data_IF_516403809394
#
_entry.id   IF_516403809394
#
_cell.length_a   1.000
_cell.length_b   1.000
_cell.length_c   1.000
_cell.angle_alpha   90.00
_cell.angle_beta   90.00
_cell.angle_gamma   90.00
#
_symmetry.space_group_name_H-M   'P 1'
#
loop_
_entity.id
_entity.type
_entity.pdbx_description
1 polymer ?
#
# COMPACT_ATOMS: atom_id res chain seq x y z
N UNK A 1 -22.47 -7.35 -41.54
CA UNK A 1 -21.13 -8.43 -41.54
C UNK A 1 -19.88 -7.26 -41.28
N UNK A 2 -20.33 -6.36 -41.02
CA UNK A 2 -18.79 -5.27 -40.92
C UNK A 2 -18.02 -4.86 -39.35
N UNK A 3 -19.04 -5.60 -38.44
CA UNK A 3 -18.50 -5.22 -36.82
C UNK A 3 -17.87 -6.38 -36.11
N UNK A 4 -18.05 -7.45 -36.86
CA UNK A 4 -16.99 -8.55 -36.79
C UNK A 4 -15.48 -8.24 -37.48
N UNK A 5 -15.22 -7.71 -38.28
CA UNK A 5 -14.25 -6.99 -38.95
C UNK A 5 -13.83 -6.17 -38.56
N UNK A 6 -14.09 -5.30 -37.92
CA UNK A 6 -14.13 -3.84 -37.06
C UNK A 6 -13.20 -4.31 -35.99
N UNK A 7 -13.68 -5.09 -35.07
CA UNK A 7 -13.45 -5.40 -34.09
C UNK A 7 -11.73 -6.80 -34.01
N UNK A 8 -11.82 -7.52 -34.72
CA UNK A 8 -10.87 -7.89 -35.13
C UNK A 8 -9.44 -7.07 -35.89
N UNK A 9 -9.88 -5.84 -36.36
CA UNK A 9 -8.86 -5.12 -36.84
C UNK A 9 -8.52 -4.60 -35.43
N UNK A 10 -9.18 -3.71 -34.75
CA UNK A 10 -8.57 -3.44 -33.13
C UNK A 10 -8.22 -4.14 -32.80
N UNK A 11 -8.30 -5.58 -32.59
CA UNK A 11 -7.30 -6.36 -31.35
C UNK A 11 -6.15 -6.83 -31.96
N UNK A 12 -6.07 -6.80 -33.47
CA UNK A 12 -4.69 -6.95 -33.89
C UNK A 12 -3.79 -5.91 -33.69
N UNK A 13 -4.28 -4.96 -33.82
CA UNK A 13 -3.08 -3.60 -33.99
C UNK A 13 -2.96 -2.72 -32.26
N UNK A 14 -4.02 -3.35 -31.66
CA UNK A 14 -3.72 -3.30 -29.94
C UNK A 14 -2.73 -4.30 -29.75
N UNK A 15 -2.60 -5.79 -29.93
CA UNK A 15 -1.81 -6.07 -29.52
C UNK A 15 -0.36 -6.05 -30.34
N UNK A 16 -0.36 -5.70 -31.65
CA UNK A 16 0.94 -4.95 -32.42
C UNK A 16 1.58 -4.31 -31.78
N UNK A 17 0.86 -3.03 -31.50
CA UNK A 17 1.20 -2.13 -30.80
C UNK A 17 1.60 -2.05 -29.16
N UNK A 18 0.96 -3.17 -28.43
CA UNK A 18 1.42 -3.14 -27.18
C UNK A 18 2.63 -3.96 -27.17
N UNK A 19 2.85 -5.37 -28.54
CA UNK A 19 4.02 -5.74 -28.30
C UNK A 19 5.48 -5.19 -28.78
N UNK A 20 5.02 -4.29 -29.98
CA UNK A 20 5.89 -3.55 -30.24
C UNK A 20 6.32 -2.60 -28.82
N UNK A 21 5.80 -1.36 -28.45
CA UNK A 21 5.74 -0.66 -26.92
C UNK A 21 6.62 -1.79 -26.21
N UNK A 22 6.41 -3.11 -25.93
CA UNK A 22 6.69 -3.68 -24.50
C UNK A 22 8.45 -3.68 -24.96
N UNK A 23 8.71 -4.31 -26.14
CA UNK A 23 9.45 -4.91 -26.91
C UNK A 23 11.12 -3.71 -27.13
N UNK A 24 10.23 -2.66 -27.23
CA UNK A 24 11.32 -1.12 -27.29
C UNK A 24 11.57 -0.39 -25.98
N UNK A 25 10.81 -1.11 -24.86
CA UNK A 25 10.73 -0.14 -23.71
C UNK A 25 12.04 -0.89 -22.50
N UNK A 26 12.72 -1.99 -23.26
CA UNK A 26 14.03 -2.75 -22.14
C UNK A 26 14.93 -1.38 -22.57
N UNK A 27 14.59 -1.24 -24.28
CA UNK A 27 15.91 -0.51 -24.88
C UNK A 27 16.23 1.16 -24.21
N UNK A 28 15.02 2.03 -24.28
CA UNK A 28 14.89 3.34 -23.89
C UNK A 28 15.09 3.42 -22.30
N UNK A 29 14.86 2.47 -21.58
CA UNK A 29 15.39 2.78 -20.19
C UNK A 29 16.49 2.65 -19.88
N UNK A 30 17.23 3.88 -19.23
CA UNK A 30 18.41 4.02 -19.31
C UNK A 30 18.59 2.81 -18.22
N UNK A 31 20.01 1.60 -18.89
CA UNK A 31 20.24 0.64 -17.48
C UNK A 31 20.21 1.05 -16.17
N UNK A 32 19.16 0.51 -15.40
CA UNK A 32 19.17 1.34 -13.86
C UNK A 32 20.33 1.68 -13.30
N UNK A 33 20.71 2.70 -12.89
CA UNK A 33 21.69 2.83 -12.13
C UNK A 33 21.39 2.05 -10.87
N UNK A 34 22.06 1.16 -10.99
CA UNK A 34 22.10 0.64 -9.51
C UNK A 34 23.25 1.57 -8.60
N UNK A 35 22.67 2.27 -8.27
CA UNK A 35 22.76 3.40 -7.42
C UNK A 35 22.99 2.11 -6.07
N UNK A 36 24.26 2.07 -5.60
CA UNK A 36 24.42 0.95 -4.38
C UNK A 36 23.95 1.53 -3.37
N UNK A 37 22.52 1.22 -3.20
CA UNK A 37 21.65 1.60 -1.90
C UNK A 37 22.34 0.32 -0.74
N UNK A 38 23.35 1.41 -0.24
CA UNK A 38 23.33 0.73 1.66
C UNK A 38 22.60 -0.42 1.28
N UNK A 39 22.51 -1.38 2.28
CA UNK A 39 21.20 -2.11 2.44
C UNK A 39 20.28 -1.59 3.35
N UNK A 40 19.23 -1.21 2.31
CA UNK A 40 18.12 -0.21 3.71
C UNK A 40 18.21 -1.03 4.91
N UNK A 41 18.20 -0.57 5.93
CA UNK A 41 18.02 -1.22 7.14
C UNK A 41 16.51 -2.25 7.13
N UNK A 42 16.47 -3.69 7.57
CA UNK A 42 15.70 -3.97 7.72
C UNK A 42 14.07 -3.89 8.29
N UNK A 43 13.35 -3.77 7.11
CA UNK A 43 11.67 -2.61 7.81
C UNK A 43 11.62 -3.79 9.34
N UNK A 44 11.81 -2.69 9.94
CA UNK A 44 11.39 -2.77 11.37
C UNK A 44 10.39 -3.96 11.31
N UNK A 45 10.48 -4.87 12.25
CA UNK A 45 9.33 -5.54 12.29
C UNK A 45 7.77 -4.95 12.61
N UNK A 46 6.80 -5.36 11.84
CA UNK A 46 5.47 -4.69 12.20
C UNK A 46 5.26 -4.95 13.94
N UNK A 47 5.53 -3.68 14.62
CA UNK A 47 5.09 -3.69 16.03
C UNK A 47 4.17 -4.60 16.32
N UNK A 48 4.02 -5.10 17.16
CA UNK A 48 2.40 -6.30 17.65
C UNK A 48 1.98 -5.17 17.93
N UNK A 49 0.04 -5.89 17.51
CA UNK A 49 -1.09 -5.08 17.60
C UNK A 49 -0.88 -5.03 19.55
N UNK A 50 -0.65 -5.66 20.23
CA UNK A 50 -0.42 -5.60 21.52
C UNK A 50 0.66 -4.73 22.35
N UNK A 51 1.63 -4.46 21.47
CA UNK A 51 2.70 -2.85 21.93
C UNK A 51 1.57 -1.62 22.20
N UNK A 52 0.79 -1.45 20.47
CA UNK A 52 -0.23 0.16 20.64
C UNK A 52 -1.11 -0.50 21.38
N UNK A 53 -1.67 -1.27 21.76
CA UNK A 53 -2.28 -1.50 23.04
C UNK A 53 -2.02 -0.94 23.96
N UNK A 54 -0.66 -0.66 24.94
CA UNK A 54 0.06 -0.56 26.03
C UNK A 54 0.30 0.82 25.46
N UNK A 55 0.71 1.31 24.39
CA UNK A 55 0.99 2.94 24.03
C UNK A 55 -0.08 3.50 23.00
N UNK A 56 -1.23 3.64 23.30
CA UNK A 56 -2.17 4.28 22.60
C UNK A 56 -2.00 5.55 21.92
N UNK A 57 -1.12 6.66 22.48
CA UNK A 57 -0.58 8.24 22.15
C UNK A 57 0.39 8.02 21.15
N UNK A 58 0.94 6.90 21.05
CA UNK A 58 2.13 6.69 19.72
C UNK A 58 1.35 5.88 18.80
N UNK A 59 0.08 4.75 19.08
CA UNK A 59 -0.12 4.29 18.24
C UNK A 59 -1.23 5.73 17.31
N UNK A 60 -1.64 6.55 18.05
CA UNK A 60 -2.40 7.78 17.25
C UNK A 60 -1.13 8.53 16.18
N UNK A 61 -0.23 8.89 16.76
CA UNK A 61 0.62 9.60 16.02
C UNK A 61 1.20 8.87 14.72
N UNK A 62 1.29 7.07 14.88
CA UNK A 62 1.65 6.40 13.60
C UNK A 62 0.40 6.42 12.70
N UNK A 63 -1.28 6.09 13.43
CA UNK A 63 -1.69 6.58 12.44
C UNK A 63 -2.42 7.35 11.85
N UNK A 64 -1.73 8.90 12.44
CA UNK A 64 -2.07 9.86 11.73
C UNK A 64 -0.84 10.15 10.55
N UNK A 65 0.49 9.68 10.61
CA UNK A 65 1.19 9.33 9.62
C UNK A 65 0.89 8.59 8.52
N UNK A 66 0.00 7.46 8.83
CA UNK A 66 -0.45 6.59 7.62
C UNK A 66 -1.23 7.10 6.90
N UNK A 67 -2.14 8.62 7.70
CA UNK A 67 -3.10 9.33 6.71
C UNK A 67 -2.49 10.18 5.67
N UNK A 68 -1.02 10.87 6.56
CA UNK A 68 -0.28 10.95 5.69
C UNK A 68 0.39 10.81 4.65
N UNK A 69 0.20 9.52 4.70
CA UNK A 69 1.24 8.77 3.90
C UNK A 69 2.92 8.47 3.86
N UNK A 70 3.43 8.95 5.08
CA UNK A 70 4.40 9.04 5.95
C UNK A 70 4.84 7.78 6.40
N UNK A 71 4.16 7.06 6.78
CA UNK A 71 4.21 5.31 7.23
C UNK A 71 3.02 4.56 6.41
N UNK A 72 3.58 3.43 5.89
CA UNK A 72 3.01 2.34 5.18
C UNK A 72 3.17 1.14 5.73
N UNK A 73 2.59 0.29 5.62
CA UNK A 73 3.00 -1.53 6.06
C UNK A 73 1.83 -1.91 7.06
N UNK A 74 2.43 -3.16 7.65
CA UNK A 74 1.93 -3.89 8.93
C UNK A 74 1.95 -2.94 10.37
N UNK A 75 2.46 -1.60 10.23
CA UNK A 75 2.18 -1.08 11.79
C UNK A 75 0.91 0.24 11.70
N UNK A 76 1.00 0.07 10.27
CA UNK A 76 -0.62 0.97 10.27
C UNK A 76 -1.81 0.21 10.48
N UNK A 77 -2.15 -1.03 10.05
CA UNK A 77 -2.83 -1.71 10.61
C UNK A 77 -3.02 -2.53 11.74
N UNK A 78 -2.08 -2.33 12.60
CA UNK A 78 -1.55 -2.83 13.77
C UNK A 78 -1.77 -1.97 14.61
N UNK A 79 -1.46 -0.84 14.59
CA UNK A 79 -1.79 0.87 15.53
C UNK A 79 -3.74 0.91 15.22
N UNK A 80 -4.11 1.26 13.64
CA UNK A 80 -5.56 1.32 13.84
C UNK A 80 -6.17 0.34 14.47
N UNK A 81 -5.85 -0.87 14.46
CA UNK A 81 -6.74 -2.20 15.25
C UNK A 81 -6.83 -1.53 16.82
N UNK A 82 -5.60 -0.91 17.09
CA UNK A 82 -5.17 -1.04 18.76
C UNK A 82 -6.21 0.03 18.88
N UNK A 83 -5.91 1.19 18.36
CA UNK A 83 -6.84 2.23 18.93
C UNK A 83 -8.25 2.39 18.51
N UNK A 84 -8.73 1.57 17.33
CA UNK A 84 -10.37 1.30 17.25
C UNK A 84 -10.69 0.20 18.45
N UNK A 85 -9.90 -0.82 18.55
CA UNK A 85 -10.65 -1.30 20.27
C UNK A 85 -10.61 -0.84 21.08
N UNK A 86 -9.76 0.36 21.75
CA UNK A 86 -9.46 0.75 23.04
C UNK A 86 -10.68 2.12 23.10
N UNK A 87 -10.89 2.44 21.75
CA UNK A 87 -11.77 3.70 21.78
C UNK A 87 -13.13 2.95 21.82
N UNK A 88 -13.16 1.73 21.28
CA UNK A 88 -14.74 1.28 21.15
C UNK A 88 -14.83 0.49 22.35
N UNK A 89 -13.89 0.22 23.65
CA UNK A 89 -14.02 -0.59 24.32
C UNK A 89 -13.98 1.28 25.77
N UNK A 90 -13.80 1.93 25.72
CA UNK A 90 -14.07 3.20 26.14
C UNK A 90 -15.30 3.70 25.63
N UNK A 91 -16.08 3.91 24.52
CA UNK A 91 -17.09 4.21 24.00
C UNK A 91 -18.40 3.00 24.87
N UNK A 92 -17.74 1.55 24.77
CA UNK A 92 -18.65 0.62 25.16
C UNK A 92 -18.81 1.29 26.78
N UNK A 93 -17.60 1.60 27.34
CA UNK A 93 -17.44 1.78 29.39
C UNK A 93 -18.78 2.82 29.06
N UNK A 94 -18.63 4.02 28.37
CA UNK A 94 -19.53 4.76 28.73
C UNK A 94 -20.62 5.08 28.52
N UNK A 95 -20.84 3.44 27.18
CA UNK A 95 -22.70 3.70 27.20
C UNK A 95 -23.12 2.46 28.18
N UNK A 96 -22.40 1.67 28.76
CA UNK A 96 -22.99 0.76 30.07
C UNK A 96 -23.06 1.15 31.43
N UNK A 97 -22.49 2.20 31.55
CA UNK A 97 -22.12 2.69 32.67
C UNK A 97 -21.11 1.81 33.66
N UNK A 98 -20.45 1.16 33.31
CA UNK A 98 -19.42 0.23 34.18
C UNK A 98 -18.24 0.58 33.41
#
# INVERSE_FOLDING_TARGET
MIQGKAWIVVLVTLIVGYGAGFVLRPVIMPARQAVAIAPAPPPAEPRAVEFFAAHLDEARQIVAGCQAGSVRGGECANAEQAVTEAEGKDRFRRFTGK
#
